data_IF_764616767210
#
_entry.id   IF_764616767210
#
_cell.length_a   1.000
_cell.length_b   1.000
_cell.length_c   1.000
_cell.angle_alpha   90.00
_cell.angle_beta   90.00
_cell.angle_gamma   90.00
#
_symmetry.space_group_name_H-M   'P 1'
#
loop_
_entity.id
_entity.type
_entity.pdbx_description
1 polymer ?
#
# COMPACT_ATOMS: atom_id res chain seq x y z
N UNK A 1 -2.64 -25.67 -4.71
CA UNK A 1 -1.58 -24.77 -3.87
C UNK A 1 -2.79 -23.58 -3.54
N UNK A 2 -2.36 -23.62 -1.93
CA UNK A 2 -3.44 -22.32 -1.51
C UNK A 2 -2.15 -21.29 -1.39
N UNK A 3 -2.37 -20.37 -2.11
CA UNK A 3 -0.87 -19.20 -1.45
C UNK A 3 -1.45 -18.47 -0.47
N UNK A 4 -0.76 -18.48 0.90
CA UNK A 4 -1.15 -17.52 2.09
C UNK A 4 -1.72 -16.45 1.42
N UNK A 5 -2.78 -15.94 1.93
CA UNK A 5 -2.99 -14.65 1.94
C UNK A 5 -2.30 -13.66 2.87
N UNK A 6 -0.84 -13.21 2.47
CA UNK A 6 0.08 -12.33 2.97
C UNK A 6 -1.09 -11.29 3.62
N UNK A 7 -1.79 -10.34 2.96
CA UNK A 7 -2.31 -9.44 3.26
C UNK A 7 -3.64 -10.05 4.34
N UNK A 8 -3.53 -9.42 5.74
CA UNK A 8 -5.16 -9.09 6.65
C UNK A 8 -6.33 -9.35 5.96
N UNK A 9 -7.22 -9.58 6.65
CA UNK A 9 -8.68 -9.98 5.77
C UNK A 9 -9.03 -8.30 5.66
N UNK A 10 -9.12 -7.57 6.64
CA UNK A 10 -9.34 -6.03 6.61
C UNK A 10 -8.65 -5.50 5.38
N UNK A 11 -7.44 -5.50 5.18
CA UNK A 11 -6.64 -4.98 4.44
C UNK A 11 -6.66 -5.52 2.45
N UNK A 12 -7.30 -6.61 2.99
CA UNK A 12 -7.71 -7.14 1.61
C UNK A 12 -9.28 -6.77 0.65
N UNK A 13 -10.03 -6.57 1.94
CA UNK A 13 -10.81 -5.63 1.55
C UNK A 13 -11.18 -4.49 1.24
N UNK A 14 -9.63 -4.00 1.48
CA UNK A 14 -9.79 -2.48 1.19
C UNK A 14 -8.70 -2.91 -0.62
N UNK A 15 -8.25 -4.03 -0.39
CA UNK A 15 -7.41 -3.84 -1.94
C UNK A 15 -8.33 -4.29 -3.02
N UNK A 16 -9.20 -4.95 -2.58
CA UNK A 16 -10.96 -5.36 -3.69
C UNK A 16 -11.24 -4.36 -3.88
N UNK A 17 -11.52 -3.37 -2.76
CA UNK A 17 -12.23 -2.54 -3.04
C UNK A 17 -11.51 -1.21 -4.11
N UNK A 18 -10.50 -1.10 -3.78
CA UNK A 18 -9.63 -0.28 -4.46
C UNK A 18 -9.76 -0.74 -6.05
N UNK A 19 -9.11 -2.03 -6.24
CA UNK A 19 -8.78 -2.97 -7.52
C UNK A 19 -10.33 -2.59 -8.38
N UNK A 20 -11.56 -2.35 -7.74
CA UNK A 20 -12.79 -2.41 -7.97
C UNK A 20 -12.91 -1.29 -8.81
N UNK A 21 -12.85 0.02 -7.59
CA UNK A 21 -12.94 1.02 -8.17
C UNK A 21 -12.08 1.60 -9.41
N UNK A 22 -11.10 1.51 -8.93
CA UNK A 22 -10.07 2.18 -10.26
C UNK A 22 -10.00 0.73 -11.70
N UNK A 23 -11.04 0.34 -11.96
CA UNK A 23 -10.73 -0.91 -12.56
C UNK A 23 -9.47 -1.85 -12.54
N UNK A 24 -9.02 -2.03 -11.95
CA UNK A 24 -7.73 -2.78 -12.06
C UNK A 24 -8.33 -4.49 -11.49
N UNK A 25 -7.70 -5.14 -12.28
CA UNK A 25 -7.63 -6.81 -11.93
C UNK A 25 -7.35 -6.92 -10.27
N UNK A 26 -8.41 -7.34 -9.20
CA UNK A 26 -8.66 -8.12 -8.42
C UNK A 26 -7.08 -9.07 -8.00
N UNK A 27 -7.27 -9.80 -8.89
CA UNK A 27 -6.13 -11.12 -8.46
C UNK A 27 -4.58 -10.54 -8.70
N UNK A 28 -4.71 -9.58 -10.10
CA UNK A 28 -2.76 -9.19 -10.39
C UNK A 28 -2.94 -7.91 -8.93
N UNK A 29 -3.64 -7.32 -8.52
CA UNK A 29 -3.14 -5.97 -7.46
C UNK A 29 -3.60 -6.89 -6.16
N UNK A 30 -3.80 -7.99 -5.74
CA UNK A 30 -3.49 -8.76 -4.35
C UNK A 30 -2.40 -9.57 -4.67
N UNK A 31 -1.71 -10.02 -5.87
CA UNK A 31 -0.31 -10.25 -6.28
C UNK A 31 0.51 -9.38 -6.21
N UNK A 32 0.27 -7.84 -6.52
CA UNK A 32 1.01 -7.26 -6.27
C UNK A 32 1.28 -6.98 -4.66
N UNK A 33 0.45 -6.28 -3.85
CA UNK A 33 0.26 -6.52 -2.64
C UNK A 33 1.19 -7.26 -1.53
N UNK A 34 0.68 -9.03 -2.17
CA UNK A 34 1.47 -9.86 -1.61
C UNK A 34 3.03 -10.14 -1.73
N UNK A 35 3.73 -9.34 -3.15
CA UNK A 35 4.69 -9.18 -3.70
C UNK A 35 5.73 -8.77 -2.66
N UNK A 36 5.14 -7.11 -1.85
CA UNK A 36 5.76 -5.91 -1.78
C UNK A 36 5.49 -6.42 -0.02
N UNK A 37 4.39 -7.70 0.24
CA UNK A 37 4.51 -7.55 1.79
C UNK A 37 4.86 -7.47 3.17
N UNK A 38 3.96 -5.70 2.34
CA UNK A 38 4.29 -4.30 3.60
C UNK A 38 2.97 -4.83 4.40
N UNK A 39 3.40 -4.03 5.56
CA UNK A 39 2.27 -4.04 6.73
C UNK A 39 2.12 -2.72 7.53
N UNK A 40 0.98 -2.44 7.59
CA UNK A 40 0.23 -1.34 8.97
C UNK A 40 2.08 -0.77 9.49
N UNK A 41 2.09 0.37 9.85
CA UNK A 41 3.55 0.75 10.62
C UNK A 41 4.52 0.70 9.64
N UNK A 42 4.56 -0.27 8.62
CA UNK A 42 6.12 -0.94 8.21
C UNK A 42 7.12 0.87 7.41
N UNK A 43 8.16 0.70 7.62
CA UNK A 43 9.21 1.53 7.12
C UNK A 43 10.06 0.72 6.20
N UNK A 44 10.61 0.85 4.92
CA UNK A 44 11.73 0.34 4.59
C UNK A 44 12.43 0.98 3.86
N UNK A 45 14.07 1.02 4.64
CA UNK A 45 14.66 1.97 3.79
C UNK A 45 15.46 1.62 2.16
N UNK A 46 15.38 2.80 1.97
CA UNK A 46 16.42 2.34 0.26
C UNK A 46 17.80 3.50 0.68
N UNK A 47 18.73 2.87 -0.37
CA UNK A 47 19.96 2.39 -0.59
C UNK A 47 20.39 4.18 -1.07
N UNK A 48 19.27 4.34 -1.94
CA UNK A 48 19.29 5.73 -2.22
C UNK A 48 18.70 7.10 -1.58
N UNK A 49 18.60 6.69 -0.39
CA UNK A 49 18.06 8.00 0.34
C UNK A 49 16.76 7.84 0.93
N UNK A 50 15.74 7.51 0.07
CA UNK A 50 14.30 7.18 0.18
C UNK A 50 13.58 5.99 1.10
N UNK A 51 12.61 5.71 1.13
CA UNK A 51 11.85 4.65 1.79
C UNK A 51 10.66 4.50 1.90
N UNK A 52 10.32 3.49 1.39
CA UNK A 52 9.02 2.91 1.42
C UNK A 52 7.84 2.57 2.39
N UNK A 53 6.55 2.66 2.61
CA UNK A 53 5.96 2.83 3.72
C UNK A 53 4.98 1.87 3.64
N UNK A 54 3.73 1.28 4.57
CA UNK A 54 3.04 0.88 4.80
C UNK A 54 2.94 -0.34 3.53
N UNK A 55 1.66 -1.08 3.40
CA UNK A 55 1.25 -1.83 2.37
C UNK A 55 1.73 -2.36 1.61
N UNK A 56 1.00 -1.31 0.81
CA UNK A 56 1.48 -0.61 -0.40
C UNK A 56 2.96 -0.67 -1.26
N UNK A 57 3.93 0.13 0.06
CA UNK A 57 5.11 0.27 0.11
C UNK A 57 5.77 1.55 -0.67
N UNK A 58 4.53 2.22 -0.48
CA UNK A 58 4.27 3.35 -1.20
C UNK A 58 5.74 4.47 -0.82
N UNK A 59 6.72 4.76 -1.74
CA UNK A 59 8.05 5.65 -1.66
C UNK A 59 7.51 6.73 -0.79
N UNK A 60 8.81 7.37 -0.23
CA UNK A 60 9.15 8.82 0.47
C UNK A 60 9.11 9.64 -1.07
N UNK A 61 9.26 9.77 -2.04
CA UNK A 61 9.57 10.51 -3.36
C UNK A 61 7.88 11.14 -3.49
N UNK A 62 6.97 10.29 -3.13
CA UNK A 62 5.80 10.99 -3.41
C UNK A 62 5.12 11.68 -2.18
N UNK A 63 5.76 11.55 -1.05
CA UNK A 63 5.17 13.00 0.07
C UNK A 63 4.98 14.20 -0.49
N UNK A 64 5.67 14.64 -1.26
CA UNK A 64 5.58 16.35 -1.64
C UNK A 64 4.25 16.22 -2.24
N UNK A 65 3.61 15.48 -3.19
CA UNK A 65 2.42 15.89 -3.88
C UNK A 65 1.73 15.23 -3.16
N UNK A 66 1.70 13.71 -2.45
CA UNK A 66 0.29 13.86 -1.45
C UNK A 66 0.24 14.78 -0.34
N UNK A 67 1.15 15.29 -0.01
CA UNK A 67 0.99 16.62 1.25
C UNK A 67 0.08 17.65 0.56
N UNK A 68 0.68 17.47 -0.93
CA UNK A 68 0.11 18.72 -1.75
C UNK A 68 -1.83 18.47 -1.91
N UNK A 69 -2.13 17.09 -1.47
CA UNK A 69 -3.36 16.89 -0.98
C UNK A 69 -3.92 16.55 0.19
N UNK A 70 -3.86 17.60 1.04
CA UNK A 70 -3.90 16.59 2.40
C UNK A 70 -3.70 15.05 2.92
N UNK A 71 -2.82 14.61 2.58
CA UNK A 71 -2.28 13.11 2.72
C UNK A 71 -0.72 13.19 3.72
N UNK A 72 -0.62 13.35 4.92
CA UNK A 72 0.24 13.14 5.76
C UNK A 72 1.14 11.83 5.66
N UNK A 73 2.32 12.12 5.62
CA UNK A 73 3.14 10.99 6.23
C UNK A 73 2.74 10.07 7.25
N UNK A 74 2.11 10.37 8.26
CA UNK A 74 1.38 9.26 9.38
C UNK A 74 0.29 8.45 8.68
N UNK A 75 -0.52 9.06 8.28
CA UNK A 75 -2.05 8.58 7.51
C UNK A 75 -1.03 7.35 6.43
N UNK A 76 -0.10 7.52 5.36
CA UNK A 76 0.36 6.68 4.64
C UNK A 76 1.28 5.49 5.70
N UNK A 77 1.11 5.45 6.90
CA UNK A 77 2.19 4.38 7.32
C UNK A 77 1.31 3.56 8.36
N UNK A 78 0.43 4.64 8.28
CA UNK A 78 -0.89 4.23 9.64
C UNK A 78 -2.26 3.82 9.40
N UNK A 79 -2.50 4.21 8.14
CA UNK A 79 -3.92 3.96 7.55
C UNK A 79 -3.30 2.99 6.24
N UNK A 80 -3.59 2.09 6.39
CA UNK A 80 -3.21 0.70 5.84
C UNK A 80 -4.31 0.69 4.32
N UNK A 81 -5.39 1.37 4.38
CA UNK A 81 -6.27 1.42 3.50
C UNK A 81 -6.45 2.25 2.85
N UNK A 82 -6.18 3.75 2.99
CA UNK A 82 -5.62 4.60 2.36
C UNK A 82 -4.64 4.31 1.80
N UNK A 83 -3.51 3.73 2.20
CA UNK A 83 -1.75 3.58 1.45
C UNK A 83 -2.62 2.74 0.48
N UNK A 84 -3.35 1.56 0.56
CA UNK A 84 -3.95 0.82 -0.67
C UNK A 84 -4.33 1.34 -1.46
N UNK A 85 -5.10 2.30 -1.16
CA UNK A 85 -5.85 2.96 -2.37
C UNK A 85 -5.33 4.14 -3.13
N UNK A 86 -4.37 4.52 -2.39
CA UNK A 86 -3.33 5.64 -3.27
C UNK A 86 -2.09 5.23 -3.78
N UNK A 87 -1.53 3.84 -3.58
CA UNK A 87 -0.43 3.10 -4.27
C UNK A 87 -0.70 2.54 -5.36
#
# INVERSE_FOLDING_TARGET
MSIPSALPADLRTCAVNAASQYRISVPLFLGLLATEGGHVGQIVKNTNGTYDMGPAQINSSHLRELAARGITRDQIINDGCLNIHIG
#
